data_IF_714155303416
#
_entry.id   IF_714155303416
#
_cell.length_a   1.000
_cell.length_b   1.000
_cell.length_c   1.000
_cell.angle_alpha   90.00
_cell.angle_beta   90.00
_cell.angle_gamma   90.00
#
_symmetry.space_group_name_H-M   'P 1'
#
loop_
_entity.id
_entity.type
_entity.pdbx_description
1 polymer ?
#
# COMPACT_ATOMS: atom_id res chain seq x y z
N UNK A 1 8.49 -14.74 -6.17
CA UNK A 1 8.53 -13.83 -5.28
C UNK A 1 9.40 -14.12 -4.05
N UNK A 2 10.62 -13.47 -3.79
CA UNK A 2 10.66 -13.26 -2.37
C UNK A 2 11.00 -11.61 -1.76
N UNK A 3 10.54 -12.12 -0.56
CA UNK A 3 9.54 -10.72 0.59
C UNK A 3 10.30 -11.39 1.55
N UNK A 4 10.79 -9.44 2.15
CA UNK A 4 11.86 -9.81 3.93
C UNK A 4 10.75 -9.89 4.87
N UNK A 5 9.80 -9.27 4.95
CA UNK A 5 8.72 -9.38 5.74
C UNK A 5 8.55 -10.41 5.59
N UNK A 6 7.06 -11.02 6.63
CA UNK A 6 6.86 -12.31 7.06
C UNK A 6 5.38 -12.58 6.49
N UNK A 7 5.00 -11.89 5.50
CA UNK A 7 3.75 -11.51 4.05
C UNK A 7 3.83 -10.77 3.19
N UNK A 8 3.61 -11.17 1.98
CA UNK A 8 3.23 -10.39 1.32
C UNK A 8 2.21 -9.28 0.98
N UNK A 9 2.42 -7.96 0.67
CA UNK A 9 1.26 -6.54 1.26
C UNK A 9 1.22 -6.58 2.15
N UNK A 10 2.20 -6.61 3.19
CA UNK A 10 2.41 -6.18 4.94
C UNK A 10 1.28 -5.54 4.99
N UNK A 11 1.22 -3.96 3.99
CA UNK A 11 0.14 -3.04 4.76
C UNK A 11 -1.68 -2.91 4.48
N UNK A 12 -1.72 -4.69 3.99
CA UNK A 12 -3.00 -4.64 3.82
C UNK A 12 -3.69 -5.37 5.10
N UNK A 13 -4.88 -5.60 5.33
CA UNK A 13 -4.87 -6.59 6.29
C UNK A 13 -4.58 -7.90 6.21
N UNK A 14 -4.86 -8.75 7.50
CA UNK A 14 -3.94 -9.64 7.92
C UNK A 14 -4.53 -10.99 6.65
N UNK A 15 -6.01 -10.99 6.45
CA UNK A 15 -6.32 -11.81 6.15
C UNK A 15 -6.49 -12.10 4.37
N UNK A 16 -6.14 -10.90 4.05
CA UNK A 16 -5.35 -10.61 2.52
C UNK A 16 -4.19 -11.58 1.96
N UNK A 17 -3.13 -11.20 2.44
CA UNK A 17 -1.72 -12.13 1.89
C UNK A 17 -2.07 -13.42 1.94
N UNK A 18 -2.60 -14.10 3.19
CA UNK A 18 -2.27 -15.66 2.96
C UNK A 18 -3.65 -16.10 1.24
N UNK A 19 -4.51 -15.13 0.95
CA UNK A 19 -5.41 -15.46 -0.40
C UNK A 19 -4.45 -14.85 -1.53
N UNK A 20 -4.03 -14.17 -1.19
CA UNK A 20 -2.99 -13.87 -2.38
C UNK A 20 -1.79 -14.80 -2.88
N UNK A 21 -0.90 -15.45 -1.52
CA UNK A 21 -0.15 -16.22 -1.82
C UNK A 21 -0.40 -17.56 -2.26
N UNK A 22 -1.66 -17.85 -1.96
CA UNK A 22 -2.51 -19.06 -2.16
C UNK A 22 -3.05 -18.97 -3.92
N UNK A 23 -3.47 -18.03 -4.11
CA UNK A 23 -3.93 -17.57 -5.52
C UNK A 23 -2.33 -17.66 -6.66
N UNK A 24 -1.42 -16.65 -6.36
CA UNK A 24 0.13 -17.40 -6.91
C UNK A 24 0.28 -18.35 -6.96
N UNK A 25 0.48 -19.33 -5.88
CA UNK A 25 0.44 -20.76 -6.45
C UNK A 25 -0.14 -21.52 -7.06
N UNK A 26 -1.76 -21.08 -7.42
CA UNK A 26 -2.56 -21.97 -8.35
C UNK A 26 -1.83 -21.13 -9.46
N UNK A 27 -1.15 -20.44 -9.60
CA UNK A 27 -0.42 -19.68 -10.88
C UNK A 27 0.50 -19.86 -11.05
N UNK A 28 1.14 -20.90 -10.04
CA UNK A 28 2.48 -21.53 -10.03
C UNK A 28 3.83 -20.59 -9.77
N UNK A 29 3.40 -19.33 -9.37
CA UNK A 29 4.46 -18.19 -8.61
C UNK A 29 4.46 -19.17 -7.32
N UNK A 30 6.21 -19.35 -7.56
CA UNK A 30 6.52 -19.26 -5.88
C UNK A 30 6.35 -18.64 -4.96
N UNK A 31 6.00 -18.47 -3.78
CA UNK A 31 6.49 -17.27 -2.75
C UNK A 31 7.44 -17.95 -1.91
N UNK A 32 8.39 -16.62 -1.50
CA UNK A 32 9.28 -17.34 0.13
C UNK A 32 8.93 -15.70 0.66
N UNK A 33 8.17 -15.44 1.82
CA UNK A 33 7.98 -14.73 2.58
C UNK A 33 9.04 -14.98 3.59
N UNK A 34 9.26 -13.53 4.78
CA UNK A 34 10.82 -13.89 5.60
C UNK A 34 12.23 -14.19 5.19
N UNK A 35 12.34 -13.91 3.70
CA UNK A 35 13.36 -14.20 3.42
C UNK A 35 14.06 -13.38 2.48
N UNK A 36 15.44 -12.86 2.62
CA UNK A 36 16.21 -11.54 2.49
C UNK A 36 16.85 -11.78 0.98
N UNK A 37 17.39 -11.21 0.11
CA UNK A 37 18.54 -11.51 -0.86
C UNK A 37 19.59 -10.68 -0.68
N UNK A 38 20.36 -11.74 -0.33
CA UNK A 38 21.98 -11.77 0.31
C UNK A 38 23.05 -10.80 -0.99
N UNK A 39 22.76 -11.32 -1.97
CA UNK A 39 23.52 -11.35 -3.50
C UNK A 39 22.90 -11.74 -4.73
N UNK A 40 23.51 -11.52 -5.82
CA UNK A 40 23.39 -12.37 -7.09
C UNK A 40 24.61 -12.66 -7.96
N UNK A 41 24.73 -13.69 -8.19
CA UNK A 41 26.04 -13.56 -9.69
C UNK A 41 25.49 -14.30 -10.85
N UNK A 42 26.00 -13.16 -11.93
CA UNK A 42 25.30 -13.33 -13.56
C UNK A 42 26.18 -14.40 -13.72
N UNK A 43 25.20 -15.20 -14.53
CA UNK A 43 26.28 -16.22 -15.69
C UNK A 43 25.43 -15.86 -16.77
N UNK A 44 26.33 -17.06 -17.90
CA UNK A 44 26.15 -16.94 -19.63
C UNK A 44 24.54 -16.86 -19.60
N UNK A 45 23.71 -17.81 -19.01
CA UNK A 45 22.43 -17.46 -19.26
C UNK A 45 21.79 -16.96 -18.29
N UNK A 46 21.93 -16.58 -17.78
CA UNK A 46 20.78 -15.98 -16.70
C UNK A 46 20.87 -15.36 -14.83
N UNK A 47 20.67 -15.75 -13.92
CA UNK A 47 21.13 -14.84 -12.54
C UNK A 47 20.64 -16.27 -11.83
N UNK A 48 22.07 -16.03 -10.76
CA UNK A 48 21.67 -17.14 -9.60
C UNK A 48 21.44 -16.10 -8.62
N UNK A 49 20.33 -15.86 -7.61
CA UNK A 49 19.80 -14.83 -6.68
C UNK A 49 20.18 -15.83 -5.57
N UNK A 50 20.93 -15.05 -4.77
CA UNK A 50 21.36 -15.60 -2.80
C UNK A 50 20.18 -15.74 -2.15
N UNK A 51 19.50 -15.88 -1.56
CA UNK A 51 18.15 -15.90 -0.54
C UNK A 51 18.35 -16.46 0.71
N UNK A 52 17.82 -15.88 1.54
CA UNK A 52 18.80 -16.39 2.93
C UNK A 52 17.04 -15.93 3.55
N UNK A 53 16.93 -17.74 4.37
CA UNK A 53 15.68 -17.87 5.11
C UNK A 53 16.39 -18.42 6.62
N UNK A 54 15.72 -17.97 7.33
CA UNK A 54 15.96 -18.71 9.03
C UNK A 54 17.15 -18.88 9.04
N UNK A 55 18.70 -18.43 8.66
CA UNK A 55 19.40 -18.52 8.38
C UNK A 55 20.07 -19.55 7.40
N UNK A 56 19.25 -20.28 6.70
CA UNK A 56 19.67 -21.43 5.50
C UNK A 56 19.61 -20.67 4.31
N UNK A 57 20.40 -20.52 3.39
CA UNK A 57 21.42 -19.73 2.22
C UNK A 57 19.96 -20.69 1.39
N UNK A 58 19.71 -19.99 0.37
CA UNK A 58 18.81 -21.20 -0.93
C UNK A 58 19.17 -20.72 -2.29
N UNK A 59 19.71 -20.81 -3.46
CA UNK A 59 19.82 -20.84 -4.58
C UNK A 59 19.04 -20.27 -5.63
N UNK A 60 18.62 -19.27 -6.22
CA UNK A 60 17.41 -19.60 -7.51
C UNK A 60 17.94 -18.69 -8.78
N UNK A 61 17.76 -20.17 -9.47
CA UNK A 61 17.98 -19.58 -10.93
C UNK A 61 16.87 -19.04 -11.65
N UNK A 62 17.55 -17.71 -12.54
CA UNK A 62 16.40 -16.99 -13.37
C UNK A 62 16.88 -16.56 -14.20
N UNK A 63 16.19 -16.22 -15.14
CA UNK A 63 16.65 -15.38 -16.79
C UNK A 63 17.00 -13.70 -16.46
N UNK A 64 16.16 -13.30 -15.83
CA UNK A 64 16.00 -12.11 -15.33
C UNK A 64 15.24 -11.78 -13.78
N UNK A 65 16.27 -10.28 -12.80
CA UNK A 65 15.67 -10.33 -11.65
C UNK A 65 15.10 -8.79 -12.03
N UNK A 66 13.68 -8.72 -10.88
CA UNK A 66 12.91 -7.50 -10.92
C UNK A 66 13.10 -7.14 -9.59
N UNK A 67 13.71 -5.58 -9.29
CA UNK A 67 13.82 -4.85 -8.15
C UNK A 67 13.29 -4.42 -7.54
N UNK A 68 11.99 -4.50 -6.99
CA UNK A 68 10.99 -3.92 -6.56
C UNK A 68 10.63 -3.99 -4.92
N UNK A 69 11.64 -3.81 -4.35
CA UNK A 69 11.71 -3.41 -2.83
C UNK A 69 11.38 -2.03 -2.34
N UNK A 70 10.58 -1.21 -3.04
CA UNK A 70 9.98 0.01 -2.43
C UNK A 70 10.69 1.32 -3.28
N UNK A 71 10.24 1.79 -2.96
CA UNK A 71 10.44 3.69 -3.46
C UNK A 71 10.94 4.75 -2.52
N UNK A 72 11.57 5.79 -2.98
CA UNK A 72 12.14 6.84 -1.93
C UNK A 72 11.93 8.01 -3.13
N UNK A 73 11.75 9.33 -2.63
CA UNK A 73 11.59 10.48 -3.48
C UNK A 73 13.04 11.00 -3.88
N UNK A 74 12.78 11.25 -4.83
CA UNK A 74 13.98 11.79 -5.74
C UNK A 74 14.34 13.32 -5.16
N UNK A 75 15.58 13.69 -4.54
CA UNK A 75 15.56 14.61 -3.95
C UNK A 75 17.31 15.38 -3.62
N UNK A 76 17.82 14.72 -4.21
CA UNK A 76 19.04 14.76 -4.53
C UNK A 76 19.22 15.57 -5.87
N UNK A 77 20.25 16.99 -5.30
CA UNK A 77 20.42 17.68 -6.92
C UNK A 77 19.64 19.25 -6.85
N UNK A 78 18.11 19.24 -5.98
CA UNK A 78 17.61 19.91 -6.09
C UNK A 78 17.77 21.30 -5.41
N UNK A 79 19.06 21.53 -4.36
CA UNK A 79 19.98 22.57 -3.79
C UNK A 79 18.79 22.80 -2.77
N UNK A 80 18.12 22.00 -2.08
CA UNK A 80 17.62 21.54 -0.75
C UNK A 80 18.07 22.60 0.44
N UNK A 81 20.10 22.12 0.66
CA UNK A 81 20.59 22.29 1.89
C UNK A 81 20.95 24.01 1.29
N UNK A 82 21.22 24.17 0.24
CA UNK A 82 21.18 25.94 0.26
C UNK A 82 20.19 26.20 0.54
N UNK A 83 18.97 26.32 0.66
CA UNK A 83 17.76 26.74 1.24
C UNK A 83 17.44 26.72 2.73
N UNK A 84 18.44 25.52 3.34
CA UNK A 84 18.28 24.75 4.67
C UNK A 84 16.68 24.33 4.67
N UNK A 85 15.89 23.52 3.63
CA UNK A 85 15.15 22.75 3.79
C UNK A 85 15.24 21.57 4.38
N UNK A 86 14.56 21.29 5.79
CA UNK A 86 14.79 20.05 6.52
C UNK A 86 14.52 18.81 5.64
N UNK A 87 15.15 17.87 5.50
CA UNK A 87 14.87 16.49 4.71
C UNK A 87 15.10 15.06 5.85
N UNK A 88 14.22 14.23 5.46
CA UNK A 88 14.56 12.79 6.29
C UNK A 88 15.62 12.00 4.66
N UNK A 89 15.69 10.91 4.97
CA UNK A 89 15.99 9.70 4.62
C UNK A 89 15.06 9.38 3.10
N UNK A 90 15.75 10.35 1.73
CA UNK A 90 14.70 10.17 0.88
C UNK A 90 13.26 10.88 0.40
N UNK A 91 13.44 12.02 1.73
CA UNK A 91 11.90 12.83 1.26
C UNK A 91 12.25 13.88 2.11
N UNK A 92 11.18 14.90 1.71
CA UNK A 92 11.33 16.54 2.00
C UNK A 92 10.54 16.53 3.46
N UNK A 93 10.58 17.03 4.89
CA UNK A 93 9.90 17.20 5.90
C UNK A 93 8.90 17.95 5.65
N UNK A 94 7.57 18.03 5.79
CA UNK A 94 5.87 18.97 6.10
C UNK A 94 5.63 18.94 7.00
N UNK A 95 4.72 19.98 7.17
CA UNK A 95 3.74 20.11 8.13
C UNK A 95 2.37 19.56 7.61
N UNK A 96 1.32 19.82 8.12
CA UNK A 96 -0.13 18.97 7.93
C UNK A 96 -0.70 19.79 6.34
N UNK A 97 0.22 21.11 6.40
CA UNK A 97 -0.83 21.96 5.15
C UNK A 97 0.37 22.03 3.66
N UNK A 98 1.29 20.67 4.06
CA UNK A 98 2.51 20.30 2.89
C UNK A 98 3.26 21.67 3.27
N UNK A 99 3.52 22.81 4.12
CA UNK A 99 4.54 23.52 3.83
C UNK A 99 5.96 23.09 4.89
N UNK A 100 6.89 22.89 3.89
CA UNK A 100 8.49 22.97 4.40
C UNK A 100 8.58 24.20 5.55
N UNK A 101 9.80 23.76 6.35
CA UNK A 101 10.24 24.70 7.37
C UNK A 101 10.86 26.18 6.67
N UNK A 102 10.26 26.59 5.64
CA UNK A 102 11.57 27.58 4.74
C UNK A 102 9.90 28.48 4.29
N UNK A 103 9.62 29.28 4.76
CA UNK A 103 8.72 29.97 4.62
C UNK A 103 8.20 30.20 2.73
N UNK A 104 6.81 29.90 2.29
CA UNK A 104 6.58 30.08 1.07
C UNK A 104 7.15 28.95 0.29
N UNK A 105 8.09 27.92 0.73
CA UNK A 105 8.40 26.97 -0.09
C UNK A 105 7.19 25.61 0.44
N UNK A 106 6.82 24.60 -0.35
CA UNK A 106 6.24 23.27 -0.29
C UNK A 106 6.31 22.41 -1.23
N UNK A 107 6.19 21.25 -0.60
CA UNK A 107 6.25 20.10 -1.20
C UNK A 107 5.07 19.09 -1.44
N UNK A 108 4.58 18.73 -2.02
CA UNK A 108 3.56 17.58 -2.37
C UNK A 108 4.28 16.30 -3.15
N UNK A 109 3.55 15.05 -3.27
CA UNK A 109 3.50 13.90 -3.74
C UNK A 109 4.36 13.33 -3.41
N UNK A 110 5.31 12.01 -3.95
CA UNK A 110 6.30 10.99 -3.19
C UNK A 110 7.29 11.40 -2.57
N UNK A 111 7.92 12.71 -2.82
CA UNK A 111 8.99 13.16 -2.06
C UNK A 111 8.52 13.78 -0.56
N UNK A 112 7.64 13.76 -0.12
CA UNK A 112 6.78 13.82 0.76
C UNK A 112 7.01 12.56 1.67
N UNK A 113 7.22 11.54 0.96
CA UNK A 113 7.14 10.96 1.82
C UNK A 113 6.01 10.01 2.70
N UNK A 114 4.83 10.67 2.73
CA UNK A 114 3.41 10.45 3.23
C UNK A 114 2.70 9.45 2.55
N UNK A 115 2.26 9.89 2.02
CA UNK A 115 1.45 8.21 0.77
C UNK A 115 2.00 8.57 -0.70
N UNK A 116 2.74 7.64 -1.41
CA UNK A 116 3.49 7.29 -2.74
C UNK A 116 1.97 7.03 -3.41
N UNK A 117 1.00 7.74 -3.84
CA UNK A 117 -0.14 7.33 -4.84
C UNK A 117 -0.52 9.63 -5.13
N UNK A 118 -0.88 8.46 -6.37
CA UNK A 118 -0.82 9.63 -7.43
C UNK A 118 -2.38 11.24 -7.16
N UNK A 119 -3.55 10.32 -6.36
CA UNK A 119 -4.47 10.65 -5.89
C UNK A 119 -4.51 11.10 -4.67
N UNK A 120 -3.65 10.93 -3.82
CA UNK A 120 -2.98 11.60 -2.66
C UNK A 120 -1.89 12.61 -3.34
N UNK A 121 -1.01 13.06 -3.87
CA UNK A 121 0.00 13.76 -4.18
C UNK A 121 -1.30 15.19 -4.76
N UNK A 122 -2.29 14.57 -5.44
CA UNK A 122 -3.53 15.30 -6.17
C UNK A 122 -3.89 16.21 -5.09
N UNK A 123 -4.82 15.58 -4.54
CA UNK A 123 -5.21 16.02 -2.95
C UNK A 123 -4.43 16.99 -2.01
N UNK A 124 -3.16 16.78 -1.86
CA UNK A 124 -1.94 17.67 -1.39
C UNK A 124 -1.38 18.74 -1.70
N UNK A 125 -1.67 18.59 -3.34
CA UNK A 125 -1.90 19.89 -4.04
C UNK A 125 -2.70 21.07 -4.02
N UNK A 126 -4.27 20.59 -4.01
CA UNK A 126 -4.98 20.85 -3.78
C UNK A 126 -5.12 21.87 -2.50
N UNK A 127 -4.71 21.02 -1.69
CA UNK A 127 -4.90 21.66 0.00
C UNK A 127 -3.44 22.69 -0.11
N UNK A 128 -2.24 22.88 -0.45
CA UNK A 128 -1.41 23.42 -0.47
C UNK A 128 -1.77 24.28 -1.27
N UNK A 129 -2.60 24.61 -2.24
CA UNK A 129 -2.45 25.56 -3.03
C UNK A 129 -3.94 26.47 -2.56
N UNK A 130 -5.08 25.97 -1.47
CA UNK A 130 -6.06 26.34 -0.83
C UNK A 130 -5.05 27.20 0.22
N UNK A 131 -4.22 26.57 0.96
CA UNK A 131 -3.49 27.48 2.01
C UNK A 131 -2.73 28.36 1.61
N UNK A 132 -1.91 28.42 0.56
CA UNK A 132 -1.53 29.74 0.03
C UNK A 132 -2.35 30.86 -0.21
N UNK A 133 -3.60 30.50 -0.41
CA UNK A 133 -4.55 31.49 -0.51
C UNK A 133 -5.28 31.80 0.63
N UNK A 134 -4.71 31.49 1.53
CA UNK A 134 -5.11 31.76 3.17
C UNK A 134 -6.80 31.06 3.21
N UNK A 135 -7.00 29.95 2.78
CA UNK A 135 -8.47 28.94 2.87
C UNK A 135 -8.75 28.54 4.37
N UNK A 136 -9.55 28.22 4.60
CA UNK A 136 -9.54 27.13 6.12
C UNK A 136 -9.10 25.87 4.84
N UNK A 137 -8.41 25.23 5.56
CA UNK A 137 -8.24 23.75 4.76
C UNK A 137 -8.40 22.86 5.98
N UNK A 138 -8.49 21.50 5.51
CA UNK A 138 -8.72 20.24 6.86
C UNK A 138 -7.96 19.92 5.78
N UNK A 139 -7.04 19.17 7.13
CA UNK A 139 -5.82 18.01 7.15
C UNK A 139 -6.85 17.16 6.73
N UNK A 140 -5.51 15.97 5.48
CA UNK A 140 -6.04 14.57 4.75
C UNK A 140 -5.68 13.89 5.85
N UNK A 141 -6.41 12.71 5.99
CA UNK A 141 -6.43 11.88 6.27
C UNK A 141 -6.10 10.57 5.41
N UNK A 142 -4.97 10.52 5.46
CA UNK A 142 -4.30 9.37 5.01
C UNK A 142 -4.45 7.75 4.94
N UNK A 143 -5.11 7.88 6.52
CA UNK A 143 -5.73 6.33 6.49
C UNK A 143 -6.67 6.15 5.68
N UNK A 144 -7.63 7.24 5.74
CA UNK A 144 -9.03 6.72 4.65
C UNK A 144 -8.84 6.96 3.13
N UNK A 145 -7.21 7.20 2.29
CA UNK A 145 -7.12 7.47 1.45
C UNK A 145 -6.90 5.81 0.90
N UNK A 146 -7.83 5.79 -0.47
CA UNK A 146 -8.29 4.55 -1.10
C UNK A 146 -6.92 4.12 -1.58
N UNK A 147 -6.12 2.19 -1.58
CA UNK A 147 -5.30 2.03 -2.13
C UNK A 147 -5.57 0.58 -3.15
N UNK A 148 -5.08 0.64 -3.98
CA UNK A 148 -5.54 -0.35 -4.63
C UNK A 148 -3.79 -1.36 -5.07
N UNK A 149 -3.85 -2.81 -5.28
CA UNK A 149 -2.84 -2.70 -5.93
C UNK A 149 -2.91 -3.83 -7.05
N UNK A 150 -2.51 -3.55 -8.30
CA UNK A 150 -2.67 -3.97 -9.16
C UNK A 150 -2.36 -5.37 -9.88
N UNK A 151 -2.57 -5.81 -9.00
CA UNK A 151 -2.15 -8.08 -9.41
C UNK A 151 -2.76 -8.67 -10.12
N UNK A 152 -3.26 -10.02 -9.66
CA UNK A 152 -4.14 -10.73 -10.26
C UNK A 152 -3.80 -11.86 -8.65
N UNK A 153 -4.83 -11.89 -8.42
CA UNK A 153 -6.68 -10.72 -8.14
C UNK A 153 -5.81 -9.60 -7.86
N UNK A 154 -6.92 -8.44 -7.81
CA UNK A 154 -6.52 -7.39 -7.22
C UNK A 154 -6.54 -7.31 -6.01
N UNK A 155 -6.49 -6.64 -5.31
CA UNK A 155 -6.58 -5.89 -4.02
C UNK A 155 -6.94 -4.52 -3.52
N UNK A 156 -7.61 -4.04 -3.22
CA UNK A 156 -8.33 -2.63 -2.71
C UNK A 156 -8.14 -2.74 -1.22
N UNK A 157 -8.38 -1.59 -0.88
CA UNK A 157 -8.56 -1.17 0.86
C UNK A 157 -8.77 0.41 0.75
N UNK A 158 -8.91 0.30 2.16
CA UNK A 158 -8.74 1.90 2.87
C UNK A 158 -9.10 1.98 3.93
N UNK A 159 -9.17 3.18 4.57
CA UNK A 159 -9.06 2.89 6.23
C UNK A 159 -7.96 1.97 7.14
N UNK A 160 -8.19 1.60 8.34
CA UNK A 160 -7.79 1.16 9.42
C UNK A 160 -7.87 -0.91 9.14
N UNK A 161 -7.06 -1.21 9.40
CA UNK A 161 -7.28 -3.21 9.20
C UNK A 161 -7.81 -3.23 10.47
N UNK A 162 -8.45 -4.69 10.45
CA UNK A 162 -8.71 -4.98 12.20
C UNK A 162 -7.97 -5.13 13.26
N UNK A 163 -6.77 -5.15 13.05
CA UNK A 163 -5.62 -5.06 13.79
C UNK A 163 -5.29 -3.55 14.64
N UNK A 164 -4.99 -2.79 13.28
CA UNK A 164 -5.13 -1.22 13.74
C UNK A 164 -6.41 -0.85 14.56
N UNK A 165 -7.56 -1.07 14.01
CA UNK A 165 -8.98 -0.26 14.82
C UNK A 165 -8.74 -0.71 16.22
N UNK A 166 -8.78 -1.88 16.42
CA UNK A 166 -8.46 -2.46 17.58
C UNK A 166 -7.46 -2.44 18.82
N UNK A 167 -5.98 -1.84 18.36
CA UNK A 167 -5.20 -0.95 18.92
C UNK A 167 -5.67 0.51 18.92
N UNK A 168 -6.06 0.71 18.13
CA UNK A 168 -7.01 2.30 18.48
C UNK A 168 -7.84 2.43 19.70
N UNK A 169 -8.58 0.97 19.97
CA UNK A 169 -9.42 1.16 21.09
C UNK A 169 -10.45 0.52 20.67
N UNK A 170 -11.17 0.73 19.11
CA UNK A 170 -12.19 0.48 18.50
C UNK A 170 -12.87 -1.00 18.96
N UNK A 171 -14.19 -0.38 19.60
CA UNK A 171 -14.69 -1.91 19.36
C UNK A 171 -14.88 -3.07 18.04
N UNK A 172 -14.33 -3.22 17.66
CA UNK A 172 -14.31 -4.02 16.31
C UNK A 172 -16.00 -4.90 16.18
N UNK A 173 -16.01 -5.00 15.11
CA UNK A 173 -16.81 -5.90 14.14
C UNK A 173 -16.68 -5.92 12.84
N UNK A 174 -16.73 -7.33 12.16
CA UNK A 174 -16.03 -7.58 11.11
C UNK A 174 -17.40 -8.49 10.35
N UNK A 175 -17.75 -7.50 8.97
CA UNK A 175 -18.05 -8.13 8.44
C UNK A 175 -17.45 -8.94 6.77
N UNK A 176 -17.40 -10.53 6.55
CA UNK A 176 -16.60 -10.53 5.70
C UNK A 176 -17.81 -11.31 4.62
N UNK A 177 -17.70 -11.05 3.14
CA UNK A 177 -18.06 -11.38 1.97
C UNK A 177 -17.13 -12.27 0.88
N UNK A 178 -17.43 -13.94 1.12
CA UNK A 178 -16.60 -14.34 -0.07
C UNK A 178 -17.15 -14.56 -1.40
N UNK A 179 -16.22 -13.96 -2.32
CA UNK A 179 -16.43 -13.64 -3.76
C UNK A 179 -17.08 -14.68 -4.16
N UNK A 180 -16.68 -15.84 -3.87
CA UNK A 180 -17.10 -17.04 -4.58
C UNK A 180 -18.83 -17.61 -4.71
N UNK A 181 -19.38 -16.32 -3.29
CA UNK A 181 -21.24 -16.17 -3.82
C UNK A 181 -21.52 -15.38 -4.24
N UNK A 182 -20.44 -14.93 -5.78
CA UNK A 182 -21.08 -13.50 -6.50
C UNK A 182 -21.72 -13.93 -7.89
N UNK A 183 -22.38 -13.74 -8.28
CA UNK A 183 -22.85 -14.38 -9.89
C UNK A 183 -21.89 -14.07 -10.88
N UNK A 184 -21.52 -12.73 -10.45
CA UNK A 184 -20.25 -12.13 -11.82
C UNK A 184 -19.46 -12.91 -11.47
N UNK A 185 -18.79 -12.68 -10.49
CA UNK A 185 -17.70 -13.44 -10.35
C UNK A 185 -17.32 -15.15 -10.55
N UNK A 186 -18.57 -15.41 -11.10
CA UNK A 186 -18.61 -17.02 -11.06
C UNK A 186 -18.48 -17.29 -12.66
N UNK A 187 -19.59 -15.85 -13.29
CA UNK A 187 -19.64 -16.29 -14.98
C UNK A 187 -18.29 -15.59 -15.43
N UNK A 188 -17.26 -14.84 -14.77
CA UNK A 188 -16.13 -14.78 -15.01
C UNK A 188 -15.41 -15.71 -15.06
N UNK A 189 -15.60 -16.47 -14.02
CA UNK A 189 -14.62 -17.54 -13.72
C UNK A 189 -13.45 -17.58 -12.67
N UNK A 190 -13.95 -16.23 -12.03
CA UNK A 190 -12.70 -15.49 -10.92
C UNK A 190 -13.70 -15.50 -9.60
N UNK A 191 -13.71 -16.47 -9.15
CA UNK A 191 -14.41 -16.53 -8.02
C UNK A 191 -13.56 -16.29 -6.43
N UNK A 192 -12.40 -16.17 -6.75
CA UNK A 192 -11.63 -15.89 -5.43
C UNK A 192 -11.39 -14.76 -5.26
N UNK A 193 -11.90 -14.79 -3.68
CA UNK A 193 -11.45 -13.89 -2.79
C UNK A 193 -12.91 -13.05 -2.07
N UNK A 194 -12.23 -11.96 -1.32
CA UNK A 194 -13.39 -11.45 -0.06
C UNK A 194 -13.12 -10.08 0.00
N UNK A 195 -14.21 -9.82 0.51
CA UNK A 195 -14.34 -8.60 0.65
C UNK A 195 -14.77 -8.45 2.53
N UNK A 196 -14.25 -7.82 2.99
CA UNK A 196 -14.12 -7.70 4.56
C UNK A 196 -14.16 -6.34 4.69
N UNK A 197 -14.99 -5.70 6.04
CA UNK A 197 -15.32 -4.51 6.50
C UNK A 197 -15.32 -4.42 7.74
N UNK A 198 -14.65 -3.36 8.11
CA UNK A 198 -13.78 -3.22 9.75
C UNK A 198 -14.68 -2.04 10.00
N UNK A 199 -16.00 -2.26 11.37
CA UNK A 199 -16.89 -1.78 11.64
C UNK A 199 -16.82 -0.98 13.48
N UNK A 200 -17.12 -0.14 13.92
CA UNK A 200 -17.75 0.16 14.77
C UNK A 200 -18.32 -0.17 15.17
N UNK A 201 -18.41 -1.78 16.39
CA UNK A 201 -19.81 -1.79 16.96
C UNK A 201 -20.77 -1.32 17.26
N UNK A 202 -20.08 0.02 18.14
CA UNK A 202 -21.36 0.95 19.25
C UNK A 202 -21.51 1.75 17.93
N UNK A 203 -21.22 2.62 17.31
CA UNK A 203 -21.97 3.55 16.15
C UNK A 203 -21.87 2.73 14.57
N UNK A 204 -22.17 1.50 14.82
CA UNK A 204 -21.72 1.14 13.03
C UNK A 204 -20.80 2.11 12.20
N UNK A 205 -20.10 2.65 12.80
CA UNK A 205 -19.26 3.38 11.78
C UNK A 205 -18.43 3.14 11.01
N UNK A 206 -17.84 2.46 9.39
CA UNK A 206 -17.27 2.01 8.62
C UNK A 206 -15.79 2.65 9.22
N UNK A 207 -14.72 2.05 9.31
CA UNK A 207 -13.43 2.15 10.01
C UNK A 207 -12.65 1.67 8.75
N UNK A 208 -12.65 0.70 7.94
CA UNK A 208 -11.86 0.31 6.92
C UNK A 208 -12.64 -0.78 6.51
N UNK A 209 -12.10 -0.73 4.77
CA UNK A 209 -12.35 -2.00 4.17
C UNK A 209 -10.95 -2.57 3.12
N UNK A 210 -11.06 -3.92 2.70
CA UNK A 210 -10.02 -4.46 2.53
C UNK A 210 -10.86 -5.68 1.88
N UNK A 211 -10.59 -5.91 0.32
CA UNK A 211 -10.73 -6.56 -0.83
C UNK A 211 -9.57 -7.60 -1.42
N UNK A 212 -9.81 -8.71 -1.41
CA UNK A 212 -9.09 -9.40 -2.79
C UNK A 212 -10.08 -9.82 -3.35
N UNK A 213 -9.81 -9.42 -4.79
CA UNK A 213 -10.77 -10.55 -5.80
C UNK A 213 -10.64 -9.93 -7.40
N UNK A 214 -11.73 -9.98 -8.47
CA UNK A 214 -12.21 -9.45 -9.78
C UNK A 214 -12.54 -7.89 -9.11
N UNK A 215 -11.76 -7.37 -10.16
CA UNK A 215 -12.23 -5.67 -10.18
C UNK A 215 -12.30 -4.94 -9.03
N UNK A 216 -12.17 -5.74 -7.69
CA UNK A 216 -12.19 -4.84 -6.81
C UNK A 216 -11.97 -3.43 -6.03
N UNK A 217 -10.63 -3.49 -6.99
CA UNK A 217 -10.29 -1.74 -7.49
C UNK A 217 -11.28 -0.87 -7.67
N UNK A 218 -12.32 -1.27 -8.25
CA UNK A 218 -13.94 -0.14 -9.16
C UNK A 218 -14.27 0.06 -8.11
N UNK A 219 -14.38 -1.21 -6.62
CA UNK A 219 -15.44 -1.10 -6.14
C UNK A 219 -15.27 0.20 -4.81
N UNK A 220 -13.77 0.50 -4.44
CA UNK A 220 -13.76 1.11 -3.44
C UNK A 220 -14.14 2.39 -3.45
N UNK A 221 -14.63 3.29 -4.96
CA UNK A 221 -15.77 4.42 -4.71
C UNK A 221 -16.65 4.15 -3.76
N UNK A 222 -17.67 2.94 -3.89
CA UNK A 222 -18.57 3.01 -3.04
C UNK A 222 -18.30 3.07 -1.62
N UNK A 223 -17.52 2.05 -1.09
CA UNK A 223 -17.26 1.89 0.26
C UNK A 223 -16.61 4.00 1.03
N UNK A 224 -15.83 4.35 0.23
CA UNK A 224 -15.38 5.51 0.82
C UNK A 224 -16.53 6.45 0.21
N UNK A 225 -17.24 6.52 -0.01
CA UNK A 225 -18.75 7.08 0.17
C UNK A 225 -19.50 6.72 0.93
N UNK A 226 -19.23 5.62 1.51
CA UNK A 226 -20.42 5.20 2.65
C UNK A 226 -19.57 5.57 3.94
N UNK A 227 -18.30 6.37 4.10
CA UNK A 227 -17.78 6.81 5.57
C UNK A 227 -17.76 7.83 5.09
N UNK A 228 -18.36 9.18 4.35
CA UNK A 228 -18.47 10.55 3.85
C UNK A 228 -19.56 11.12 4.41
#
# INVERSE_FOLDING_TARGET
>A
VVEVLPRLVPNEDEEISPLLERSFSRQGIKVLASAGVTGFEVGPSGLTVKVEKEGVEQLLDSEKVLVAVGVQGNIEDLGLEDLSIETGPGRIQIDDHMSTNVPGIYAIGDVTGKLALAHAASAQGVLAVEHIAGMETQVLDYAMMPRATYCHPQIASFGLTEAQAREQGHNVQVGTFNVQANGKAAAMGESEGIVKLVVDDRYGELLGGHMIGPEVTELLGELAMTKM
#
